data_IF_726508791848
#
_entry.id   IF_726508791848
#
_cell.length_a   1.000
_cell.length_b   1.000
_cell.length_c   1.000
_cell.angle_alpha   90.00
_cell.angle_beta   90.00
_cell.angle_gamma   90.00
#
_symmetry.space_group_name_H-M   'P 1'
#
loop_
_entity.id
_entity.type
_entity.pdbx_description
1 polymer ?
#
# COMPACT_ATOMS: atom_id res chain seq x y z
N UNK A 1 19.95 -25.93 -15.68
CA UNK A 1 20.09 -26.47 -14.03
C UNK A 1 18.64 -25.63 -13.56
N UNK A 2 17.56 -26.22 -12.77
CA UNK A 2 17.18 -25.44 -12.06
C UNK A 2 17.82 -24.61 -10.65
N UNK A 3 17.69 -23.52 -10.65
CA UNK A 3 17.95 -22.49 -9.88
C UNK A 3 17.44 -23.11 -8.21
N UNK A 4 18.31 -23.20 -7.64
CA UNK A 4 17.81 -23.92 -6.05
C UNK A 4 18.01 -22.79 -5.36
N UNK A 5 16.63 -21.85 -4.67
CA UNK A 5 17.05 -21.03 -3.38
C UNK A 5 16.78 -21.63 -2.33
N UNK A 6 17.85 -21.14 -1.54
CA UNK A 6 18.07 -21.43 -0.06
C UNK A 6 17.61 -20.47 0.78
N UNK A 7 16.88 -20.82 2.05
CA UNK A 7 16.59 -19.82 3.12
C UNK A 7 17.45 -20.15 4.05
N UNK A 8 18.11 -19.05 4.67
CA UNK A 8 19.11 -19.55 5.88
C UNK A 8 18.83 -18.35 6.61
N UNK A 9 17.84 -18.18 7.61
CA UNK A 9 17.98 -16.91 8.22
C UNK A 9 18.69 -16.92 9.43
N UNK A 10 19.31 -15.74 9.97
CA UNK A 10 20.04 -15.41 10.95
C UNK A 10 19.58 -15.55 12.64
N UNK A 11 19.98 -15.61 13.34
CA UNK A 11 19.36 -16.19 14.86
C UNK A 11 18.55 -14.16 15.05
N UNK A 12 19.04 -13.28 14.64
CA UNK A 12 18.57 -11.74 14.23
C UNK A 12 17.00 -11.89 13.74
N UNK A 13 17.10 -12.30 12.57
CA UNK A 13 16.33 -12.83 11.47
C UNK A 13 14.89 -13.45 12.37
N UNK A 14 15.45 -14.19 12.62
CA UNK A 14 14.18 -15.12 13.38
C UNK A 14 13.63 -14.73 14.49
N UNK A 15 14.40 -14.29 15.35
CA UNK A 15 13.90 -13.44 16.27
C UNK A 15 13.29 -12.52 15.59
N UNK A 16 13.19 -11.79 14.63
CA UNK A 16 12.52 -10.66 14.26
C UNK A 16 11.23 -11.03 13.72
N UNK A 17 11.61 -12.89 12.85
CA UNK A 17 10.06 -13.07 12.66
C UNK A 17 9.04 -13.37 13.75
N UNK A 18 9.96 -14.05 14.79
CA UNK A 18 8.92 -14.67 15.98
C UNK A 18 8.08 -13.47 16.53
N UNK A 19 8.91 -12.26 16.64
CA UNK A 19 8.27 -10.68 17.04
C UNK A 19 7.17 -10.61 16.04
N UNK A 20 6.88 -10.35 14.40
CA UNK A 20 6.13 -10.24 13.81
C UNK A 20 5.21 -11.08 13.97
N UNK A 21 5.39 -12.39 14.26
CA UNK A 21 4.04 -13.65 14.32
C UNK A 21 3.24 -13.02 15.46
N UNK A 22 4.07 -12.40 16.78
CA UNK A 22 3.50 -12.26 17.90
C UNK A 22 2.44 -10.78 17.78
N UNK A 23 2.96 -9.89 17.29
CA UNK A 23 2.38 -8.38 16.49
C UNK A 23 1.00 -8.12 16.38
N UNK A 24 -0.05 -7.56 16.58
CA UNK A 24 -1.07 -7.27 16.03
C UNK A 24 -0.91 -5.91 15.38
N UNK A 25 -0.09 -5.56 14.82
CA UNK A 25 0.09 -4.13 13.82
C UNK A 25 0.46 -4.86 12.78
N UNK A 26 0.64 -6.28 12.29
CA UNK A 26 0.73 -6.87 11.01
C UNK A 26 -0.18 -7.49 10.19
N UNK A 27 -0.53 -7.45 9.29
CA UNK A 27 -1.77 -8.31 8.33
C UNK A 27 -1.99 -9.91 8.16
N UNK A 28 -2.55 -10.28 8.30
CA UNK A 28 -2.66 -11.62 8.09
C UNK A 28 -2.13 -12.36 7.31
N UNK A 29 -1.79 -11.57 5.86
CA UNK A 29 -1.09 -12.31 5.08
C UNK A 29 0.39 -12.11 5.30
N UNK A 30 0.90 -10.81 5.83
CA UNK A 30 2.20 -11.09 6.43
C UNK A 30 2.41 -11.64 7.49
N UNK A 31 2.12 -11.71 8.31
CA UNK A 31 2.13 -13.21 9.11
C UNK A 31 2.22 -14.69 8.63
N UNK A 32 1.50 -15.08 7.80
CA UNK A 32 1.81 -16.45 6.87
C UNK A 32 2.66 -16.41 6.05
N UNK A 33 3.15 -15.11 5.43
CA UNK A 33 4.97 -15.31 5.07
C UNK A 33 5.82 -15.67 5.99
N UNK A 34 5.48 -14.95 7.34
CA UNK A 34 6.99 -15.03 8.17
C UNK A 34 6.46 -16.62 8.52
N UNK A 35 5.99 -16.95 8.96
CA UNK A 35 5.81 -18.10 9.04
C UNK A 35 5.97 -19.48 7.92
N UNK A 36 5.97 -18.92 7.12
CA UNK A 36 6.16 -20.31 5.79
C UNK A 36 7.68 -19.91 5.53
N UNK A 37 8.44 -18.53 5.79
CA UNK A 37 9.76 -18.36 5.62
C UNK A 37 10.78 -19.07 7.28
N UNK A 38 9.93 -19.09 8.08
CA UNK A 38 10.44 -19.65 9.58
C UNK A 38 10.62 -21.43 9.12
N UNK A 39 9.69 -22.15 8.43
CA UNK A 39 9.84 -23.34 8.08
C UNK A 39 10.38 -23.59 6.85
N UNK A 40 11.14 -22.67 5.76
CA UNK A 40 11.43 -23.11 5.08
C UNK A 40 13.52 -23.02 5.53
N UNK A 41 13.73 -22.11 6.81
CA UNK A 41 14.81 -22.10 7.64
C UNK A 41 15.67 -23.15 7.18
N UNK A 42 17.00 -23.12 5.99
CA UNK A 42 17.71 -24.40 6.64
C UNK A 42 19.09 -24.17 7.37
N UNK A 43 18.99 -22.96 8.46
CA UNK A 43 20.16 -22.92 8.77
C UNK A 43 20.38 -24.08 9.67
N UNK A 44 21.50 -23.82 10.66
CA UNK A 44 22.37 -24.68 11.45
C UNK A 44 21.74 -26.08 11.21
N UNK A 45 22.05 -26.31 9.91
CA UNK A 45 21.61 -27.70 9.26
C UNK A 45 20.35 -28.09 9.71
N UNK A 46 19.04 -27.72 9.58
CA UNK A 46 17.87 -27.95 9.55
C UNK A 46 17.44 -28.78 8.49
N UNK A 47 16.50 -29.57 8.29
CA UNK A 47 15.73 -30.08 6.59
C UNK A 47 14.58 -29.51 6.68
N UNK A 48 13.96 -28.48 5.80
CA UNK A 48 12.78 -27.70 5.85
C UNK A 48 11.78 -28.91 5.52
N UNK A 49 10.51 -29.17 5.80
CA UNK A 49 9.28 -29.79 5.45
C UNK A 49 8.88 -29.48 4.03
N UNK A 50 8.87 -30.26 3.21
CA UNK A 50 8.20 -30.55 1.22
C UNK A 50 7.34 -29.33 1.63
N UNK A 51 7.66 -28.59 0.22
CA UNK A 51 6.57 -26.72 0.14
C UNK A 51 5.03 -27.58 0.35
N UNK A 52 4.58 -28.54 -0.17
CA UNK A 52 3.50 -28.82 -0.21
C UNK A 52 2.62 -28.85 1.39
N UNK A 53 3.50 -29.30 2.43
CA UNK A 53 3.37 -28.89 3.74
C UNK A 53 3.28 -27.63 4.44
N UNK A 54 4.63 -27.13 4.10
CA UNK A 54 4.53 -25.33 4.58
C UNK A 54 3.59 -24.61 3.94
N UNK A 55 2.94 -24.74 2.50
CA UNK A 55 1.91 -24.27 2.14
C UNK A 55 0.20 -24.46 3.20
N UNK A 56 0.48 -25.70 3.37
CA UNK A 56 -0.47 -26.25 4.27
C UNK A 56 -0.64 -25.56 5.89
N UNK A 57 0.75 -25.37 6.31
CA UNK A 57 0.84 -25.28 7.65
C UNK A 57 0.27 -23.31 7.51
N UNK A 58 0.43 -22.67 6.70
CA UNK A 58 1.18 -21.36 6.42
C UNK A 58 -0.34 -20.91 6.10
N UNK A 59 -0.96 -21.38 5.50
CA UNK A 59 -2.46 -21.56 4.55
C UNK A 59 -2.28 -20.53 3.44
N UNK A 60 -1.25 -20.96 2.25
CA UNK A 60 -1.01 -20.26 1.14
C UNK A 60 -0.44 -21.12 0.04
N UNK A 61 -0.78 -21.30 -1.01
CA UNK A 61 -0.25 -22.11 -2.07
C UNK A 61 1.21 -22.74 -2.41
N UNK A 62 1.18 -23.83 -2.65
CA UNK A 62 2.81 -24.19 -2.48
C UNK A 62 3.80 -23.13 -3.72
N UNK A 63 2.72 -22.64 -5.08
CA UNK A 63 3.61 -21.90 -5.80
C UNK A 63 4.13 -20.66 -4.76
N UNK A 64 3.38 -19.96 -3.58
CA UNK A 64 3.37 -18.83 -2.54
C UNK A 64 4.58 -19.31 -2.40
N UNK A 65 4.82 -20.39 -1.25
CA UNK A 65 5.67 -20.82 -0.82
C UNK A 65 7.16 -20.73 -1.54
N UNK A 66 7.41 -20.93 -2.93
CA UNK A 66 8.62 -21.03 -4.14
C UNK A 66 8.50 -19.70 -4.10
N UNK A 67 7.88 -18.72 -4.28
CA UNK A 67 7.94 -17.33 -4.51
C UNK A 67 8.57 -16.94 -3.30
N UNK A 68 8.14 -17.08 -2.15
CA UNK A 68 8.46 -16.21 -0.95
C UNK A 68 10.21 -16.82 -0.60
N UNK A 69 10.65 -18.10 -0.65
CA UNK A 69 11.92 -18.87 -1.05
C UNK A 69 12.56 -18.06 -1.68
N UNK A 70 12.12 -17.47 -3.40
CA UNK A 70 12.94 -16.63 -4.08
C UNK A 70 12.91 -15.67 -3.72
N UNK A 71 12.00 -14.72 -3.17
CA UNK A 71 12.10 -13.65 -3.03
C UNK A 71 13.06 -13.05 -2.02
N UNK A 72 12.97 -13.84 -0.58
CA UNK A 72 14.04 -14.06 0.17
C UNK A 72 15.31 -14.20 -0.75
N UNK A 73 15.90 -14.84 -1.01
CA UNK A 73 17.33 -15.42 -1.62
C UNK A 73 18.28 -14.03 -2.66
N UNK A 74 16.57 -13.67 -3.08
CA UNK A 74 17.04 -12.41 -3.75
C UNK A 74 17.15 -11.12 -3.36
N UNK A 75 16.28 -10.49 -2.39
CA UNK A 75 15.78 -9.36 -1.95
C UNK A 75 16.07 -9.00 -0.62
N UNK A 76 16.06 -10.45 0.47
CA UNK A 76 16.26 -10.30 1.51
C UNK A 76 15.04 -10.31 2.19
N UNK A 77 15.20 -10.19 3.78
CA UNK A 77 13.83 -10.95 4.40
C UNK A 77 12.38 -9.69 4.24
N UNK A 78 12.97 -8.49 4.12
CA UNK A 78 12.37 -7.30 4.39
C UNK A 78 11.36 -7.02 3.10
N UNK A 79 12.12 -7.97 2.05
CA UNK A 79 11.07 -7.52 0.63
C UNK A 79 9.80 -8.53 1.08
N UNK A 80 9.97 -9.62 1.62
CA UNK A 80 9.14 -10.83 1.91
C UNK A 80 7.88 -10.53 2.55
N UNK A 81 8.05 -9.76 3.75
CA UNK A 81 7.40 -9.24 4.61
C UNK A 81 6.56 -8.28 4.11
N UNK A 82 7.29 -7.54 3.94
CA UNK A 82 6.78 -6.28 3.28
C UNK A 82 6.24 -5.83 1.82
N UNK A 83 4.77 -5.71 1.97
CA UNK A 83 4.14 -5.32 0.33
C UNK A 83 4.62 -4.24 -0.24
N UNK A 84 5.49 -4.83 -1.32
CA UNK A 84 6.05 -3.34 -2.13
C UNK A 84 4.79 -2.59 -2.41
N UNK A 85 5.30 -1.69 -2.30
CA UNK A 85 4.04 -0.59 -2.58
C UNK A 85 4.43 -0.04 -4.28
N UNK A 86 3.13 -0.12 -5.11
CA UNK A 86 3.46 0.76 -6.41
C UNK A 86 3.92 1.93 -6.54
N UNK A 87 5.19 2.27 -6.94
CA UNK A 87 5.69 3.51 -7.48
C UNK A 87 4.85 4.55 -7.86
N UNK A 88 4.28 4.00 -8.85
CA UNK A 88 3.32 4.76 -9.62
C UNK A 88 1.66 4.51 -9.52
N UNK A 89 0.63 4.84 -9.33
CA UNK A 89 -1.23 4.24 -9.04
C UNK A 89 -1.33 4.02 -10.42
N UNK A 90 -2.44 2.88 -10.54
CA UNK A 90 -2.44 2.38 -11.44
C UNK A 90 -3.05 2.95 -12.01
N UNK A 91 -3.99 3.97 -11.71
CA UNK A 91 -5.15 5.43 -11.99
C UNK A 91 -4.37 6.38 -11.76
N UNK A 92 -3.60 7.53 -12.54
CA UNK A 92 -3.94 8.84 -12.13
C UNK A 92 -4.95 9.65 -10.87
N UNK A 93 -4.30 10.32 -9.99
CA UNK A 93 -5.37 10.87 -9.33
C UNK A 93 -5.80 11.72 -10.31
N UNK A 94 -7.02 12.19 -10.35
CA UNK A 94 -8.58 13.17 -10.75
C UNK A 94 -7.79 14.59 -9.84
N UNK A 95 -7.44 14.85 -8.68
CA UNK A 95 -6.72 15.47 -8.17
C UNK A 95 -5.42 16.07 -8.36
N UNK A 96 -4.93 16.80 -8.77
CA UNK A 96 -3.72 17.58 -9.43
C UNK A 96 -3.47 18.77 -8.56
N UNK A 97 -2.14 18.93 -8.59
CA UNK A 97 -2.00 20.12 -8.01
C UNK A 97 -2.52 21.57 -8.50
N UNK A 98 -2.37 21.39 -10.46
CA UNK A 98 -3.51 22.33 -10.44
C UNK A 98 -5.02 22.22 -10.36
N UNK A 99 -5.73 21.53 -10.49
CA UNK A 99 -6.92 21.36 -9.64
C UNK A 99 -7.02 21.86 -8.36
N UNK A 100 -6.24 21.43 -7.25
CA UNK A 100 -6.12 21.73 -6.17
C UNK A 100 -6.36 23.53 -6.04
N UNK A 101 -5.43 23.78 -6.73
CA UNK A 101 -5.37 25.73 -7.53
C UNK A 101 -6.14 26.16 -7.50
N UNK A 102 -7.09 25.49 -8.72
CA UNK A 102 -7.93 25.85 -9.35
C UNK A 102 -9.35 26.03 -7.89
N UNK A 103 -9.49 25.28 -7.52
CA UNK A 103 -10.68 25.06 -6.21
C UNK A 103 -10.72 26.04 -5.35
N UNK A 104 -9.52 26.26 -4.56
CA UNK A 104 -8.85 27.46 -3.94
C UNK A 104 -9.03 28.94 -4.72
N UNK A 105 -8.41 28.84 -5.66
CA UNK A 105 -9.06 30.27 -6.39
C UNK A 105 -10.32 30.45 -6.71
N UNK A 106 -10.83 29.30 -6.95
CA UNK A 106 -12.78 29.44 -7.13
C UNK A 106 -12.96 29.89 -5.79
N UNK A 107 -12.66 29.24 -4.45
CA UNK A 107 -13.19 29.31 -3.46
C UNK A 107 -13.19 31.04 -3.02
N UNK A 108 -11.76 31.17 -3.08
CA UNK A 108 -11.81 33.00 -3.00
C UNK A 108 -12.03 33.77 -3.67
N UNK A 109 -12.95 33.67 -4.62
CA UNK A 109 -13.39 34.51 -5.70
C UNK A 109 -15.15 35.00 -5.66
N UNK A 110 -15.65 35.54 -5.81
CA UNK A 110 -16.47 36.38 -5.42
C UNK A 110 -17.83 34.87 -6.17
N UNK A 111 -18.66 34.67 -4.81
CA UNK A 111 -19.99 33.64 -5.11
C UNK A 111 -20.81 34.02 -6.49
N UNK A 112 -21.22 33.39 -7.65
CA UNK A 112 -22.09 33.47 -8.13
C UNK A 112 -23.50 34.36 -7.28
N UNK A 113 -23.97 35.37 -8.86
CA UNK A 113 -25.29 36.50 -8.12
C UNK A 113 -26.21 35.34 -7.42
N UNK A 114 -26.76 36.40 -6.77
CA UNK A 114 -27.85 35.62 -5.57
C UNK A 114 -27.21 34.66 -4.50
N UNK A 115 -25.86 34.56 -4.68
CA UNK A 115 -25.39 33.15 -3.14
C UNK A 115 -24.41 34.41 -2.69
N UNK A 116 -24.75 33.88 -1.29
CA UNK A 116 -23.74 34.60 -0.51
C UNK A 116 -22.20 34.04 -0.46
N UNK A 117 -22.40 32.42 -0.58
CA UNK A 117 -20.81 32.13 -0.28
C UNK A 117 -20.80 30.80 -1.64
N UNK A 118 -19.59 30.13 -1.71
CA UNK A 118 -19.38 29.02 -2.54
C UNK A 118 -20.02 28.12 -1.83
N UNK A 119 -20.53 27.09 -2.21
CA UNK A 119 -21.04 25.55 -2.08
C UNK A 119 -19.76 24.43 -2.73
N UNK A 120 -19.85 23.77 -1.34
CA UNK A 120 -19.02 22.64 -2.67
C UNK A 120 -19.31 22.35 -3.76
N UNK A 121 -20.88 21.87 -4.36
CA UNK A 121 -21.52 21.28 -5.16
C UNK A 121 -21.12 22.54 -6.18
N UNK A 122 -21.37 24.02 -5.71
CA UNK A 122 -21.09 25.15 -7.00
C UNK A 122 -19.73 25.01 -7.42
N UNK A 123 -19.12 24.93 -6.49
CA UNK A 123 -17.68 24.77 -7.31
C UNK A 123 -17.52 23.52 -7.62
N UNK A 124 -17.61 22.58 -7.48
CA UNK A 124 -17.97 20.67 -8.25
C UNK A 124 -18.02 21.14 -9.45
N UNK A 125 -19.71 21.86 -9.85
CA UNK A 125 -19.87 22.03 -11.02
C UNK A 125 -19.14 23.34 -11.88
N UNK A 126 -18.65 24.20 -11.37
CA UNK A 126 -17.90 25.01 -11.67
C UNK A 126 -16.53 24.40 -12.24
N UNK A 127 -15.53 23.82 -11.79
CA UNK A 127 -14.83 22.78 -12.26
C UNK A 127 -15.06 22.48 -13.77
N UNK A 128 -15.99 21.83 -13.46
CA UNK A 128 -16.58 20.29 -14.62
C UNK A 128 -16.74 21.50 -15.72
N UNK A 129 -17.61 22.78 -16.01
CA UNK A 129 -17.91 23.17 -16.59
C UNK A 129 -16.76 24.29 -17.67
N UNK A 130 -15.96 24.64 -16.34
CA UNK A 130 -14.54 25.08 -16.79
C UNK A 130 -13.57 24.03 -18.18
N UNK A 131 -14.36 23.00 -18.01
CA UNK A 131 -13.28 21.73 -18.80
C UNK A 131 -12.15 21.10 -17.79
N UNK A 132 -12.03 22.15 -16.74
CA UNK A 132 -10.68 21.64 -15.82
C UNK A 132 -10.59 20.01 -15.64
N UNK A 133 -11.71 19.16 -15.22
CA UNK A 133 -12.10 17.94 -14.84
C UNK A 133 -12.85 17.39 -15.83
N UNK A 134 -13.17 15.93 -16.30
CA UNK A 134 -14.52 15.54 -16.66
C UNK A 134 -15.62 15.38 -15.11
N UNK A 135 -15.34 15.20 -14.47
CA UNK A 135 -16.44 15.21 -13.28
C UNK A 135 -15.40 14.80 -12.14
N UNK A 136 -16.20 15.54 -11.03
CA UNK A 136 -15.57 15.37 -9.43
C UNK A 136 -16.91 15.88 -8.58
N UNK A 137 -16.63 14.99 -7.26
CA UNK A 137 -17.71 15.11 -6.64
C UNK A 137 -17.58 16.42 -5.48
N UNK A 138 -18.58 16.75 -5.24
CA UNK A 138 -18.60 17.73 -3.77
C UNK A 138 -17.46 17.35 -2.34
N UNK A 139 -17.78 16.03 -2.12
CA UNK A 139 -16.88 15.58 -1.06
C UNK A 139 -15.45 15.07 -1.31
N UNK A 140 -15.05 15.41 -2.33
CA UNK A 140 -13.46 15.53 -2.99
C UNK A 140 -13.68 17.25 -2.94
N UNK A 141 -13.99 18.10 -3.38
CA UNK A 141 -14.09 19.43 -3.14
C UNK A 141 -13.80 19.90 -1.93
N UNK A 142 -14.10 19.59 -0.71
CA UNK A 142 -14.43 19.42 0.81
C UNK A 142 -13.18 18.65 1.44
N UNK A 143 -12.37 17.67 1.03
CA UNK A 143 -11.45 17.15 1.15
C UNK A 143 -10.10 17.86 0.77
N UNK A 144 -10.23 18.43 -0.04
CA UNK A 144 -9.12 19.02 -0.23
C UNK A 144 -9.14 20.84 -0.32
N UNK A 145 -10.23 21.32 0.51
CA UNK A 145 -10.25 22.83 1.31
C UNK A 145 -9.78 22.25 2.57
N UNK A 146 -10.38 21.25 3.50
CA UNK A 146 -10.03 20.66 4.22
C UNK A 146 -8.58 20.27 4.80
N UNK A 147 -8.21 19.49 3.67
CA UNK A 147 -6.33 19.47 3.81
C UNK A 147 -5.88 20.85 3.67
N UNK A 148 -6.05 21.70 3.11
CA UNK A 148 -5.40 23.04 3.36
C UNK A 148 -5.37 23.77 4.72
N UNK A 149 -6.46 23.46 4.94
CA UNK A 149 -6.88 24.59 6.73
C UNK A 149 -5.94 23.42 7.39
N UNK A 150 -6.02 22.03 7.22
CA UNK A 150 -5.25 21.76 8.25
C UNK A 150 -3.62 21.57 8.14
N UNK A 151 -3.41 22.03 6.93
CA UNK A 151 -1.68 22.30 6.85
C UNK A 151 -0.74 22.72 7.59
N UNK A 152 -0.22 22.96 8.71
CA UNK A 152 0.63 24.23 9.32
C UNK A 152 1.09 24.64 8.15
N UNK A 153 1.16 25.97 8.25
CA UNK A 153 1.58 27.00 7.55
C UNK A 153 3.28 27.35 8.21
#
# INVERSE_FOLDING_TARGET
>A
MKQQYHVELSPGERGQQKKHLRSKKHSHESKKRAEALLELDESEGRIPPPVQVIAAHAGVSAGSVRKYRKQYATDGLESVLLRKKRSVPPVPPKVTGEVEAYIIATCCSEPPEGKAVWTMQMIANKIVLDGIVDSISDETVRLVLKKRNSSPI
#
